data_IF_521212071561
#
_entry.id   IF_521212071561
#
_cell.length_a   1.000
_cell.length_b   1.000
_cell.length_c   1.000
_cell.angle_alpha   90.00
_cell.angle_beta   90.00
_cell.angle_gamma   90.00
#
_symmetry.space_group_name_H-M   'P 1'
#
loop_
_entity.id
_entity.type
_entity.pdbx_description
1 polymer ?
#
# COMPACT_ATOMS: atom_id res chain seq x y z
N UNK A 1 -8.31 13.67 6.33
CA UNK A 1 -7.18 12.69 6.12
C UNK A 1 -8.14 11.48 6.19
N UNK A 2 -7.30 10.46 4.95
CA UNK A 2 -8.01 9.25 4.90
C UNK A 2 -6.85 7.97 5.60
N UNK A 3 -8.07 7.00 6.01
CA UNK A 3 -7.47 5.63 7.17
C UNK A 3 -8.56 4.47 6.61
N UNK A 4 -8.24 3.72 6.99
CA UNK A 4 -8.85 2.11 6.94
C UNK A 4 -9.53 2.18 5.94
N UNK A 5 -8.97 2.86 4.95
CA UNK A 5 -9.66 2.70 3.38
C UNK A 5 -9.40 1.43 2.67
N UNK A 6 -8.27 0.31 3.03
CA UNK A 6 -7.98 -0.89 2.49
C UNK A 6 -8.79 -1.81 2.97
N UNK A 7 -9.89 -1.90 3.74
CA UNK A 7 -10.60 -2.73 4.42
C UNK A 7 -9.65 -3.91 5.23
N UNK A 8 -8.84 -3.47 6.10
CA UNK A 8 -7.76 -4.28 6.48
C UNK A 8 -7.18 -5.67 6.04
N UNK A 9 -6.90 -4.97 4.03
CA UNK A 9 -6.01 -5.57 3.52
C UNK A 9 -5.16 -5.27 2.56
N UNK A 10 -4.04 -5.99 3.10
CA UNK A 10 -2.89 -5.26 2.30
C UNK A 10 -2.45 -5.98 0.68
N UNK A 11 -1.56 -4.95 0.34
CA UNK A 11 -1.36 -5.72 -1.49
C UNK A 11 -0.90 -6.82 -1.31
N UNK A 12 -1.13 -7.63 -2.24
CA UNK A 12 -0.81 -8.98 -2.49
C UNK A 12 -0.14 -9.28 -3.69
N UNK A 13 0.63 -10.38 -4.37
CA UNK A 13 1.03 -10.58 -5.69
C UNK A 13 -0.27 -10.52 -6.35
N UNK A 14 0.01 -9.81 -7.18
CA UNK A 14 -0.56 -9.87 -8.89
C UNK A 14 -2.09 -9.08 -8.52
N UNK A 15 -2.26 -8.91 -7.23
CA UNK A 15 -3.54 -8.31 -7.05
C UNK A 15 -3.51 -6.99 -8.02
N UNK A 16 -2.49 -5.99 -7.75
CA UNK A 16 -2.39 -4.20 -8.79
C UNK A 16 -2.49 -4.57 -9.84
N UNK A 17 -1.92 -5.93 -11.10
CA UNK A 17 -1.96 -6.35 -12.27
C UNK A 17 -3.28 -6.55 -12.91
N UNK A 18 -4.33 -7.26 -11.47
CA UNK A 18 -5.87 -7.80 -12.29
C UNK A 18 -6.50 -6.30 -11.83
N UNK A 19 -5.93 -5.46 -10.56
CA UNK A 19 -6.73 -4.68 -10.79
C UNK A 19 -6.82 -3.21 -12.48
N UNK A 20 -5.28 -3.17 -12.62
CA UNK A 20 -5.49 -2.46 -13.64
C UNK A 20 -6.01 -3.02 -14.57
N UNK A 21 -5.49 -4.44 -15.13
CA UNK A 21 -6.06 -5.39 -16.26
C UNK A 21 -7.75 -4.75 -16.45
N UNK A 22 -8.40 -5.09 -15.64
CA UNK A 22 -9.87 -4.89 -15.66
C UNK A 22 -10.10 -3.21 -15.83
N UNK A 23 -9.73 -2.31 -15.06
CA UNK A 23 -9.57 -0.86 -15.11
C UNK A 23 -9.41 -0.08 -16.77
N UNK A 24 -8.39 -1.13 -17.25
CA UNK A 24 -8.75 -1.03 -18.49
C UNK A 24 -9.53 -1.44 -19.51
N UNK A 25 -10.14 -2.48 -19.17
CA UNK A 25 -11.41 -2.98 -19.92
C UNK A 25 -12.69 -2.00 -19.69
N UNK A 26 -12.73 -1.87 -18.59
CA UNK A 26 -14.34 -1.05 -18.05
C UNK A 26 -13.76 -0.41 -16.98
N UNK A 27 -13.72 0.92 -16.91
CA UNK A 27 -12.91 2.11 -16.20
C UNK A 27 -13.49 2.39 -15.06
N UNK A 28 -15.23 1.34 -14.80
CA UNK A 28 -16.28 1.40 -14.08
C UNK A 28 -16.53 0.16 -13.40
N UNK A 29 -15.50 -1.12 -13.75
CA UNK A 29 -15.35 -2.55 -13.25
C UNK A 29 -15.51 -2.47 -11.60
N UNK A 30 -15.31 -0.97 -10.78
CA UNK A 30 -15.20 -1.20 -9.02
C UNK A 30 -16.81 -0.81 -9.07
N UNK A 31 -17.57 0.17 -9.41
CA UNK A 31 -19.12 0.19 -9.73
C UNK A 31 -19.88 -0.91 -10.13
N UNK A 32 -19.56 -1.55 -11.19
CA UNK A 32 -20.52 -2.82 -11.37
C UNK A 32 -21.72 -2.47 -12.45
N UNK A 33 -21.43 -1.38 -13.08
CA UNK A 33 -21.94 -0.84 -14.27
C UNK A 33 -22.35 -1.74 -15.14
N UNK A 34 -21.12 -2.62 -15.89
CA UNK A 34 -21.35 -3.87 -16.61
C UNK A 34 -21.52 -5.30 -16.27
N UNK A 35 -21.55 -5.12 -14.80
CA UNK A 35 -21.54 -6.41 -14.05
C UNK A 35 -20.65 -6.52 -12.46
N UNK A 36 -21.26 -7.96 -11.43
CA UNK A 36 -20.46 -8.05 -10.51
C UNK A 36 -19.20 -7.91 -10.35
N UNK A 37 -18.57 -6.95 -9.78
CA UNK A 37 -17.43 -6.41 -9.70
C UNK A 37 -16.44 -8.06 -9.18
N UNK A 38 -17.45 -8.51 -7.71
CA UNK A 38 -16.44 -9.68 -7.33
C UNK A 38 -16.61 -11.03 -8.34
N UNK A 39 -17.37 -11.02 -9.15
CA UNK A 39 -17.34 -12.69 -10.44
C UNK A 39 -16.62 -11.74 -11.49
N UNK A 40 -16.17 -10.40 -11.47
CA UNK A 40 -15.19 -10.09 -12.55
C UNK A 40 -13.84 -10.20 -11.89
N UNK A 41 -13.60 -9.38 -10.72
CA UNK A 41 -12.19 -9.12 -10.41
C UNK A 41 -11.89 -11.34 -9.75
N UNK A 42 -13.19 -11.89 -9.27
CA UNK A 42 -12.88 -13.22 -8.43
C UNK A 42 -12.16 -12.80 -7.26
N UNK A 43 -12.64 -12.13 -6.16
CA UNK A 43 -12.25 -11.94 -4.86
C UNK A 43 -13.69 -11.51 -3.67
N UNK A 44 -13.67 -11.57 -3.03
CA UNK A 44 -14.87 -11.45 -2.17
C UNK A 44 -14.86 -9.53 -2.08
N UNK A 45 -15.96 -9.10 -1.43
CA UNK A 45 -16.30 -7.45 -1.59
C UNK A 45 -15.53 -6.68 -0.85
N UNK A 46 -14.88 -6.95 0.20
CA UNK A 46 -13.96 -6.23 0.80
C UNK A 46 -12.89 -6.08 0.00
N UNK A 47 -12.67 -7.20 -0.21
CA UNK A 47 -11.26 -7.24 -1.63
C UNK A 47 -10.82 -6.11 -2.38
N UNK A 48 -12.18 -6.34 -3.11
CA UNK A 48 -13.05 -5.61 -4.48
C UNK A 48 -12.65 -3.79 -3.55
N UNK A 49 -13.30 -3.51 -2.56
CA UNK A 49 -12.62 -1.88 -1.70
C UNK A 49 -11.26 -1.62 -1.85
N UNK A 50 -10.65 -2.98 -1.22
CA UNK A 50 -9.07 -2.68 -0.98
C UNK A 50 -8.57 -2.56 -2.17
N UNK A 51 -8.80 -3.27 -2.96
CA UNK A 51 -8.13 -3.36 -4.66
C UNK A 51 -7.97 -1.82 -5.22
N UNK A 52 -9.70 -1.44 -4.85
CA UNK A 52 -9.97 -0.30 -5.94
C UNK A 52 -9.21 1.31 -5.04
N UNK A 53 -9.45 1.17 -3.90
CA UNK A 53 -8.64 1.79 -3.18
C UNK A 53 -6.79 1.85 -3.04
N UNK A 54 -6.30 0.46 -3.04
CA UNK A 54 -5.12 0.48 -3.44
C UNK A 54 -4.39 1.07 -4.69
N UNK A 55 -5.05 0.76 -5.90
CA UNK A 55 -4.94 1.03 -7.21
C UNK A 55 -4.49 3.11 -6.96
N UNK A 56 -5.21 3.33 -6.42
CA UNK A 56 -5.24 4.76 -6.30
C UNK A 56 -4.14 5.24 -5.27
N UNK A 57 -4.21 4.34 -4.12
CA UNK A 57 -2.78 4.86 -2.86
C UNK A 57 -1.39 4.96 -3.31
N UNK A 58 -1.30 3.95 -4.24
CA UNK A 58 0.13 3.86 -4.90
C UNK A 58 0.61 4.47 -6.62
N UNK A 59 -0.87 5.13 -6.96
CA UNK A 59 -0.67 6.54 -7.34
C UNK A 59 -0.56 5.37 -9.03
N UNK A 60 -1.26 4.55 -9.49
CA UNK A 60 -1.38 3.66 -10.61
C UNK A 60 -2.65 4.00 -11.49
N UNK A 61 -3.86 4.72 -10.44
CA UNK A 61 -5.36 4.80 -11.08
C UNK A 61 -5.50 6.17 -10.46
N UNK A 62 -6.40 7.11 -10.92
CA UNK A 62 -7.10 7.88 -10.35
C UNK A 62 -8.45 7.98 -10.40
N UNK A 63 -9.06 8.98 -9.85
CA UNK A 63 -10.92 8.78 -9.59
C UNK A 63 -10.93 10.38 -9.85
N UNK A 64 -12.21 10.57 -10.89
CA UNK A 64 -12.37 12.19 -10.24
C UNK A 64 -13.49 12.18 -9.01
N UNK A 65 -12.74 13.75 -8.29
CA UNK A 65 -13.37 14.38 -7.08
C UNK A 65 -14.98 14.19 -7.39
N UNK A 66 -15.48 14.53 -8.20
CA UNK A 66 -16.92 14.45 -8.46
C UNK A 66 -17.20 13.93 -9.83
N UNK A 67 -18.84 14.06 -9.73
CA UNK A 67 -19.52 12.94 -10.85
C UNK A 67 -19.17 11.56 -11.11
N UNK A 68 -19.57 11.04 -12.45
CA UNK A 68 -19.21 9.37 -12.47
C UNK A 68 -18.06 9.17 -11.49
N UNK A 69 -18.33 7.90 -10.61
CA UNK A 69 -16.73 7.43 -10.60
C UNK A 69 -16.61 6.24 -11.65
N UNK A 70 -15.71 6.45 -12.23
CA UNK A 70 -14.80 6.00 -13.28
C UNK A 70 -13.07 6.16 -12.70
N UNK A 71 -12.60 5.41 -12.71
CA UNK A 71 -11.31 5.07 -12.55
C UNK A 71 -10.23 4.91 -13.71
N UNK A 72 -9.25 5.36 -14.06
CA UNK A 72 -8.36 5.64 -15.15
C UNK A 72 -7.05 5.85 -14.89
N UNK A 73 -6.42 5.13 -15.70
CA UNK A 73 -4.53 5.41 -15.38
C UNK A 73 -4.30 7.07 -15.13
N UNK A 74 -3.10 6.86 -14.27
CA UNK A 74 -2.35 7.79 -14.07
C UNK A 74 -0.92 7.59 -15.22
N UNK A 75 -0.51 8.75 -15.23
CA UNK A 75 0.73 8.88 -16.53
C UNK A 75 1.88 7.57 -15.90
N UNK A 76 1.98 7.42 -14.61
CA UNK A 76 2.51 6.58 -13.94
C UNK A 76 2.19 4.75 -14.18
N UNK A 77 1.29 4.91 -14.05
CA UNK A 77 0.29 3.80 -14.23
C UNK A 77 0.13 2.62 -15.68
N UNK A 78 0.32 4.49 -16.72
CA UNK A 78 0.37 3.74 -18.16
C UNK A 78 1.87 3.10 -18.06
N UNK A 79 2.92 4.35 -17.83
CA UNK A 79 4.22 3.30 -17.93
C UNK A 79 4.47 2.15 -17.09
N UNK A 80 4.17 1.58 -15.94
CA UNK A 80 4.23 0.85 -15.23
C UNK A 80 3.20 -0.28 -16.19
N UNK A 81 2.11 -0.41 -16.59
CA UNK A 81 1.20 -1.42 -17.16
C UNK A 81 2.08 -1.53 -18.06
N UNK A 82 2.57 -0.53 -19.11
CA UNK A 82 3.04 -1.30 -20.36
C UNK A 82 4.35 -2.02 -20.18
N UNK A 83 5.35 -1.17 -19.18
CA UNK A 83 6.49 -2.26 -18.72
C UNK A 83 6.73 -2.76 -18.20
N UNK A 84 5.67 -2.93 -17.29
CA UNK A 84 6.12 -4.37 -16.05
C UNK A 84 4.71 -4.19 -15.29
N UNK A 85 3.67 -4.83 -16.31
CA UNK A 85 2.19 -4.76 -15.68
C UNK A 85 2.28 -6.23 -14.46
N UNK A 86 2.97 -7.00 -13.99
CA UNK A 86 3.34 -7.74 -13.12
C UNK A 86 4.14 -7.03 -12.21
N UNK A 87 4.86 -5.90 -11.85
CA UNK A 87 5.49 -5.37 -11.11
C UNK A 87 6.75 -6.94 -10.61
N UNK A 88 7.43 -6.98 -10.94
CA UNK A 88 8.70 -7.74 -11.01
C UNK A 88 10.04 -7.20 -10.86
N UNK A 89 10.19 -5.74 -11.47
CA UNK A 89 10.98 -5.44 -11.33
C UNK A 89 10.69 -4.30 -10.00
N UNK A 90 12.41 -4.30 -9.40
CA UNK A 90 12.35 -3.58 -7.72
C UNK A 90 12.52 -2.01 -8.34
N UNK A 91 12.82 -1.60 -9.36
CA UNK A 91 12.36 -0.29 -9.53
C UNK A 91 11.02 -0.03 -9.63
N UNK A 92 10.35 -0.86 -9.62
CA UNK A 92 8.85 -0.44 -9.74
C UNK A 92 8.16 -0.35 -8.30
N UNK A 93 8.72 -1.40 -7.74
CA UNK A 93 8.71 -1.77 -5.94
C UNK A 93 9.02 0.22 -5.61
N UNK A 94 10.11 0.43 -5.90
CA UNK A 94 10.42 1.58 -5.38
C UNK A 94 9.71 2.83 -5.73
N UNK A 95 9.15 3.15 -6.75
CA UNK A 95 8.49 3.76 -7.54
C UNK A 95 6.70 3.66 -6.88
N UNK A 96 6.31 2.93 -6.35
CA UNK A 96 5.16 2.46 -5.82
C UNK A 96 5.00 2.67 -4.32
N UNK A 97 6.22 2.77 -3.55
CA UNK A 97 6.14 2.90 -2.26
C UNK A 97 6.57 4.61 -1.78
N UNK A 98 7.26 5.18 -3.38
CA UNK A 98 7.52 6.59 -3.27
C UNK A 98 5.95 6.98 -3.63
N UNK A 99 5.07 6.78 -4.42
CA UNK A 99 3.83 7.53 -4.75
C UNK A 99 3.09 7.01 -3.21
N UNK A 100 3.46 5.97 -2.44
CA UNK A 100 2.64 5.61 -1.26
C UNK A 100 3.16 6.31 -0.28
N UNK A 101 4.20 6.91 0.12
CA UNK A 101 4.87 7.48 1.12
C UNK A 101 4.57 9.16 0.82
N UNK A 102 4.38 9.30 -0.23
CA UNK A 102 4.87 10.96 -0.35
C UNK A 102 3.07 11.17 -0.48
N UNK A 103 1.79 10.25 -0.19
CA UNK A 103 0.33 10.52 -0.38
C UNK A 103 -0.21 11.33 0.86
N UNK A 104 -0.18 12.44 1.24
CA UNK A 104 -0.78 12.51 2.53
C UNK A 104 -2.26 12.33 2.70
N UNK A 105 -2.83 12.36 1.27
CA UNK A 105 -4.57 12.77 1.48
C UNK A 105 -5.04 11.13 1.53
N UNK A 106 -4.76 10.34 0.50
CA UNK A 106 -5.09 8.96 0.52
C UNK A 106 -4.47 7.42 1.29
N UNK A 107 -2.98 8.02 1.70
CA UNK A 107 -2.37 7.11 2.41
C UNK A 107 -1.76 7.49 3.94
N UNK A 108 -2.40 8.48 4.44
CA UNK A 108 -1.89 9.55 5.46
C UNK A 108 -0.89 8.65 6.44
N UNK A 109 -1.91 7.16 7.15
CA UNK A 109 -0.84 6.54 7.83
C UNK A 109 0.24 6.28 7.65
N UNK A 110 0.47 6.15 6.12
CA UNK A 110 2.04 5.56 5.12
C UNK A 110 2.98 6.95 5.26
N UNK A 111 2.03 7.78 4.64
CA UNK A 111 2.86 9.04 4.68
C UNK A 111 3.46 9.94 6.24
N UNK A 112 3.17 9.42 7.24
CA UNK A 112 2.59 9.54 8.69
C UNK A 112 4.12 8.58 9.08
N UNK A 113 3.82 7.45 8.61
CA UNK A 113 5.20 6.64 9.37
C UNK A 113 6.52 6.95 8.95
N UNK A 114 6.27 7.11 7.37
CA UNK A 114 7.82 7.39 6.52
C UNK A 114 8.24 8.64 6.70
N UNK A 115 7.74 10.12 6.81
CA UNK A 115 8.12 11.11 6.96
C UNK A 115 7.71 11.82 8.59
N UNK A 116 6.99 11.80 9.11
CA UNK A 116 6.41 12.37 10.77
C UNK A 116 7.18 11.47 11.82
N UNK A 117 6.64 10.30 11.67
CA UNK A 117 7.43 9.21 13.15
C UNK A 117 8.81 9.21 13.38
N UNK A 118 9.21 9.50 14.13
CA UNK A 118 10.70 9.60 14.70
C UNK A 118 11.16 8.10 15.10
N UNK A 119 10.17 7.39 15.72
CA UNK A 119 10.95 6.27 16.21
C UNK A 119 11.27 5.10 15.76
N UNK A 120 13.02 4.77 15.80
CA UNK A 120 13.14 4.11 14.82
C UNK A 120 12.91 2.68 15.44
N UNK A 121 13.10 2.45 16.45
CA UNK A 121 11.96 0.83 17.29
C UNK A 121 10.65 1.29 17.29
N UNK A 122 9.98 0.49 17.54
CA UNK A 122 8.16 0.47 17.73
C UNK A 122 7.46 -0.53 17.96
N UNK A 123 6.36 -0.12 18.93
CA UNK A 123 5.60 -0.78 18.97
C UNK A 123 3.94 -0.34 18.42
N UNK A 124 2.96 -1.26 18.40
CA UNK A 124 1.81 -0.52 17.99
C UNK A 124 1.25 0.99 18.68
N UNK A 125 1.22 0.70 20.10
CA UNK A 125 1.09 1.50 20.82
C UNK A 125 1.95 3.14 20.43
N UNK A 126 3.35 2.80 20.42
CA UNK A 126 4.21 3.82 19.86
C UNK A 126 3.25 4.92 18.82
N UNK A 127 3.13 3.88 17.84
CA UNK A 127 2.43 4.49 16.40
C UNK A 127 1.47 5.11 16.81
N UNK A 128 0.58 4.31 17.07
CA UNK A 128 -1.14 4.94 17.33
C UNK A 128 -1.05 6.15 18.35
N UNK A 129 -0.90 5.89 19.42
CA UNK A 129 -0.21 7.58 20.40
C UNK A 129 -0.16 8.39 19.35
N UNK A 130 0.97 8.06 18.64
CA UNK A 130 1.86 9.86 17.88
C UNK A 130 0.89 9.73 16.69
N UNK A 131 0.26 8.87 16.23
CA UNK A 131 -0.24 9.41 15.22
C UNK A 131 -1.90 9.95 15.40
N UNK A 132 -2.74 9.70 16.37
CA UNK A 132 -3.52 10.27 16.68
C UNK A 132 -3.04 11.95 17.41
N UNK A 133 -1.70 11.86 18.31
CA UNK A 133 -1.58 13.36 18.00
C UNK A 133 -1.48 14.05 16.95
N UNK A 134 -0.81 13.26 15.96
CA UNK A 134 -0.73 14.22 14.66
C UNK A 134 -1.72 14.52 14.18
N UNK A 135 -2.45 13.61 14.09
CA UNK A 135 -4.10 13.72 13.83
C UNK A 135 -4.96 15.06 14.23
N UNK A 136 -4.81 14.95 15.73
CA UNK A 136 -5.46 16.18 16.62
C UNK A 136 -4.97 17.23 16.04
N UNK A 137 -3.61 17.54 15.98
CA UNK A 137 -2.71 18.80 15.56
C UNK A 137 -3.34 19.20 14.03
N UNK A 138 -4.12 18.58 13.51
CA UNK A 138 -4.57 18.68 12.08
C UNK A 138 -6.66 18.78 12.42
N UNK A 139 -6.76 19.34 12.91
CA UNK A 139 -7.99 19.21 13.64
C UNK A 139 -8.91 18.63 12.87
N UNK A 140 -8.27 17.00 13.08
CA UNK A 140 -9.88 15.80 12.37
C UNK A 140 -9.04 14.85 13.68
N UNK A 141 -10.18 13.64 13.62
CA UNK A 141 -10.47 12.90 14.28
C UNK A 141 -10.95 11.52 14.00
N UNK A 142 -10.10 10.47 14.58
CA UNK A 142 -10.22 9.01 14.07
C UNK A 142 -10.38 8.16 15.14
N UNK A 143 -10.90 6.99 14.80
CA UNK A 143 -10.91 6.04 16.16
C UNK A 143 -9.83 4.81 16.06
N UNK A 144 -9.24 5.10 17.37
CA UNK A 144 -8.38 4.32 17.74
C UNK A 144 -8.21 2.69 16.88
N UNK A 145 -9.11 1.72 17.00
CA UNK A 145 -9.23 0.78 15.79
C UNK A 145 -8.52 1.55 14.47
N UNK A 146 -9.09 2.22 14.03
CA UNK A 146 -8.47 2.15 12.67
C UNK A 146 -7.08 2.91 12.45
N UNK A 147 -6.88 3.30 13.20
CA UNK A 147 -4.87 3.65 13.42
C UNK A 147 -4.59 2.02 13.97
N UNK A 148 -4.88 1.10 14.67
CA UNK A 148 -4.50 0.08 14.80
C UNK A 148 -4.65 -0.98 13.75
N UNK A 149 -5.75 -0.83 12.80
CA UNK A 149 -5.85 -1.68 11.26
C UNK A 149 -4.83 -1.04 10.59
N UNK A 150 -4.46 0.34 10.57
CA UNK A 150 -3.50 0.77 9.66
C UNK A 150 -2.33 0.64 9.96
N UNK A 151 -1.71 0.38 11.35
CA UNK A 151 -0.57 0.26 11.43
C UNK A 151 -0.16 -1.64 10.92
N UNK A 152 -1.32 -2.70 11.76
CA UNK A 152 -1.60 -3.76 10.96
C UNK A 152 -1.30 -3.86 9.46
N UNK A 153 -1.61 -3.45 8.65
CA UNK A 153 -1.74 -3.17 7.28
C UNK A 153 -0.14 -2.66 6.72
N UNK A 154 0.50 -1.49 7.58
CA UNK A 154 1.69 -0.83 7.42
C UNK A 154 2.77 -1.96 7.45
N UNK A 155 2.73 -2.63 8.45
CA UNK A 155 3.60 -4.27 8.79
C UNK A 155 3.69 -5.51 8.30
N UNK A 156 2.19 -5.35 7.61
CA UNK A 156 2.04 -6.60 6.53
C UNK A 156 2.78 -6.47 5.38
N UNK A 157 2.31 -4.85 4.97
CA UNK A 157 2.97 -4.32 3.55
C UNK A 157 4.50 -4.65 3.58
N UNK A 158 5.36 -4.46 4.42
CA UNK A 158 6.75 -4.23 4.35
C UNK A 158 7.28 -5.48 5.41
N UNK A 159 7.19 -5.49 6.18
CA UNK A 159 7.05 -6.94 6.61
C UNK A 159 7.21 -8.48 6.20
N UNK A 160 7.80 -9.08 5.47
CA UNK A 160 7.83 -11.07 4.39
C UNK A 160 7.37 -11.23 5.60
N UNK A 161 6.06 -12.44 5.19
CA UNK A 161 5.73 -12.82 6.42
C UNK A 161 6.44 -14.18 6.90
N UNK A 162 7.80 -14.54 6.14
CA UNK A 162 8.33 -15.75 6.39
C UNK A 162 9.44 -15.47 7.68
N UNK A 163 9.62 -13.73 7.74
CA UNK A 163 9.90 -13.34 9.17
C UNK A 163 9.10 -13.35 10.38
N UNK A 164 7.82 -13.11 9.59
CA UNK A 164 6.77 -12.73 10.85
C UNK A 164 5.97 -14.08 11.06
N UNK A 165 5.96 -14.83 10.10
CA UNK A 165 5.25 -16.53 10.61
C UNK A 165 5.51 -17.67 9.69
N UNK A 166 6.63 -17.98 9.91
CA UNK A 166 7.21 -18.95 8.81
C UNK A 166 6.88 -20.03 8.33
N UNK A 167 6.06 -20.57 9.89
CA UNK A 167 5.09 -22.06 9.62
C UNK A 167 3.86 -21.62 8.80
N UNK A 168 3.50 -20.73 8.65
CA UNK A 168 2.34 -20.43 8.19
C UNK A 168 2.62 -20.14 6.11
N UNK A 169 3.50 -20.40 5.98
CA UNK A 169 4.04 -19.51 4.59
C UNK A 169 4.20 -21.03 3.33
N UNK A 170 3.53 -21.41 2.66
CA UNK A 170 2.98 -22.54 1.90
C UNK A 170 3.96 -22.39 0.23
N UNK A 171 4.16 -22.44 -0.41
CA UNK A 171 5.03 -22.20 -1.52
C UNK A 171 4.01 -21.56 -2.48
N UNK A 172 2.69 -22.15 -2.44
CA UNK A 172 1.78 -21.45 -3.37
C UNK A 172 0.71 -20.59 -2.70
N UNK A 173 1.46 -19.86 -1.35
CA UNK A 173 0.66 -18.67 -0.94
C UNK A 173 0.89 -17.62 -1.26
N UNK A 174 0.11 -17.00 -2.47
CA UNK A 174 0.22 -15.18 -3.08
C UNK A 174 -0.42 -14.69 -1.84
N UNK A 175 0.41 -14.72 -0.51
CA UNK A 175 -0.24 -14.02 0.83
C UNK A 175 1.09 -13.14 1.21
N UNK A 176 1.84 -12.77 0.08
CA UNK A 176 2.91 -11.53 0.91
C UNK A 176 2.98 -10.63 -0.14
N UNK A 177 3.21 -9.20 0.46
CA UNK A 177 3.32 -7.91 -0.36
C UNK A 177 4.52 -7.99 -0.92
N UNK A 178 4.33 -7.61 -2.21
CA UNK A 178 5.81 -7.28 -3.01
C UNK A 178 6.24 -6.51 -2.36
N UNK A 179 5.82 -5.45 -1.34
CA UNK A 179 6.81 -4.08 -1.08
C UNK A 179 7.60 -4.95 0.43
N UNK A 180 7.02 -5.62 0.66
CA UNK A 180 8.11 -6.25 1.58
C UNK A 180 9.48 -6.49 1.21
N UNK A 181 10.07 -6.70 0.18
CA UNK A 181 11.27 -7.08 -0.74
C UNK A 181 12.06 -5.76 -0.60
N UNK A 182 11.35 -4.78 -0.54
CA UNK A 182 12.15 -3.60 0.09
C UNK A 182 13.03 -3.59 1.26
N UNK A 183 12.38 -4.43 2.17
CA UNK A 183 13.52 -4.26 3.60
C UNK A 183 13.25 -3.37 4.69
N UNK A 184 11.84 -2.16 4.22
CA UNK A 184 12.06 -1.18 4.86
C UNK A 184 11.57 -1.09 6.41
N UNK A 185 10.93 -2.06 6.87
CA UNK A 185 10.65 -2.88 7.85
C UNK A 185 11.36 -4.03 8.73
N UNK A 186 12.08 -4.27 9.78
CA UNK A 186 12.15 -5.06 10.36
C UNK A 186 11.83 -5.71 11.55
N UNK A 187 12.07 -6.83 11.83
CA UNK A 187 11.68 -7.30 13.36
C UNK A 187 12.52 -7.56 14.35
N UNK A 188 12.56 -6.76 15.33
CA UNK A 188 13.47 -6.82 16.91
C UNK A 188 13.08 -7.80 17.52
N UNK A 189 12.24 -7.82 18.25
CA UNK A 189 11.18 -8.69 19.11
C UNK A 189 10.26 -9.23 18.34
N UNK A 190 10.18 -10.73 18.14
CA UNK A 190 9.00 -11.71 17.51
C UNK A 190 7.87 -11.76 18.75
N UNK A 191 7.89 -11.81 19.43
CA UNK A 191 7.19 -12.26 21.00
C UNK A 191 6.51 -10.96 21.68
N UNK A 192 7.12 -9.43 21.75
CA UNK A 192 6.97 -8.89 21.90
C UNK A 192 6.32 -7.61 20.97
N UNK A 193 6.15 -7.95 19.53
CA UNK A 193 5.58 -7.75 18.22
C UNK A 193 6.81 -6.18 18.74
N UNK A 194 7.36 -5.85 18.43
CA UNK A 194 8.59 -5.20 18.23
C UNK A 194 8.97 -5.22 16.97
N UNK A 195 9.43 -3.70 15.86
CA UNK A 195 9.60 -3.69 14.80
C UNK A 195 10.51 -2.37 14.86
N UNK A 196 11.09 -2.20 13.83
CA UNK A 196 12.25 -1.30 13.56
C UNK A 196 11.80 -0.71 12.05
N UNK A 197 11.75 0.73 11.88
CA UNK A 197 12.34 1.06 10.97
C UNK A 197 14.25 0.77 10.28
N UNK A 198 13.98 0.15 9.02
CA UNK A 198 15.23 0.00 8.29
C UNK A 198 15.73 0.64 7.08
N UNK A 199 16.81 0.39 7.41
CA UNK A 199 17.53 0.90 6.09
C UNK A 199 17.86 -0.01 4.92
N UNK A 200 17.05 0.16 3.91
CA UNK A 200 17.50 -0.57 2.41
C UNK A 200 19.09 -0.75 1.97
N UNK A 201 18.91 -1.92 1.40
CA UNK A 201 20.44 -1.99 0.98
C UNK A 201 20.91 -1.38 -0.33
N UNK A 202 22.02 -0.32 -0.35
CA UNK A 202 22.80 0.39 -1.45
C UNK A 202 22.27 0.02 -2.69
N UNK A 203 22.35 -1.60 -3.22
CA UNK A 203 22.23 -2.14 -4.74
C UNK A 203 21.27 -2.32 -5.14
N UNK A 204 19.98 -2.14 -4.28
CA UNK A 204 18.63 -2.18 -4.49
C UNK A 204 18.08 -0.91 -5.08
N UNK A 205 18.32 -0.17 -5.10
CA UNK A 205 17.56 1.27 -5.65
C UNK A 205 18.62 1.56 -6.39
N UNK A 206 18.03 1.43 -7.94
CA UNK A 206 18.73 1.78 -9.14
C UNK A 206 18.86 3.47 -9.54
N UNK A 207 20.11 4.09 -9.76
CA UNK A 207 20.12 5.84 -9.68
C UNK A 207 19.24 6.48 -10.68
N UNK A 208 19.08 5.71 -11.76
CA UNK A 208 17.67 6.08 -12.36
C UNK A 208 16.12 5.95 -12.14
N UNK A 209 15.94 5.66 -11.11
CA UNK A 209 14.68 5.60 -10.07
C UNK A 209 14.51 6.60 -9.14
N UNK A 210 15.89 6.81 -8.50
CA UNK A 210 16.38 8.00 -7.46
C UNK A 210 16.51 9.34 -7.93
N UNK A 211 16.89 9.27 -9.59
CA UNK A 211 16.95 10.18 -10.16
C UNK A 211 15.25 11.03 -10.28
N UNK A 212 14.42 9.97 -11.08
CA UNK A 212 13.27 9.89 -11.37
C UNK A 212 12.16 10.35 -9.93
N UNK A 213 12.53 10.35 -8.88
CA UNK A 213 12.26 10.31 -7.53
C UNK A 213 12.40 12.05 -7.59
N UNK A 214 13.62 12.86 -8.07
CA UNK A 214 14.46 13.75 -7.14
C UNK A 214 13.76 14.56 -8.09
N UNK A 215 13.69 14.25 -9.22
CA UNK A 215 12.53 15.15 -10.01
C UNK A 215 11.23 15.74 -10.48
N UNK A 216 10.28 14.66 -9.99
CA UNK A 216 8.73 14.64 -9.38
C UNK A 216 8.43 15.14 -8.49
#
# INVERSE_FOLDING_TARGET
MKFRAHDTFFIRKGWLNKGMKNVRNDPQVFMGANGNPMDILGIGANMVKALRYWLQAVGLTEEPANGRKVQNFTDFGIVVYENDPYMEEIGTLWLLHYKLATNKTEATAWYYFFNEFKLSEFTRDDFVVQLNNYIRINDDEVSERSLEDDYNCIVNTYVPRFKSNPEKVQPESNIDCPLGELGLIDIVNKKEKIYKKATPKKDTLHPLILLAVILD
#
